data_IF_394170225951
#
_entry.id   IF_394170225951
#
_cell.length_a   1.000
_cell.length_b   1.000
_cell.length_c   1.000
_cell.angle_alpha   90.00
_cell.angle_beta   90.00
_cell.angle_gamma   90.00
#
_symmetry.space_group_name_H-M   'P 1'
#
loop_
_entity.id
_entity.type
_entity.pdbx_description
1 polymer ?
#
# COMPACT_ATOMS: atom_id res chain seq x y z
N UNK A 1 13.76 -7.26 -20.63
CA UNK A 1 12.47 -7.42 -20.42
C UNK A 1 11.17 -6.91 -21.39
N UNK A 2 10.82 -7.28 -22.62
CA UNK A 2 10.29 -6.55 -23.57
C UNK A 2 8.31 -6.20 -22.73
N UNK A 3 8.34 -4.95 -23.20
CA UNK A 3 7.17 -4.72 -23.08
C UNK A 3 6.13 -5.28 -23.84
N UNK A 4 5.21 -6.37 -23.22
CA UNK A 4 4.15 -6.93 -23.86
C UNK A 4 3.69 -5.70 -25.04
N UNK A 5 2.52 -5.81 -25.82
CA UNK A 5 1.38 -5.25 -27.02
C UNK A 5 0.43 -5.56 -26.15
N UNK A 6 -0.51 -4.24 -26.15
CA UNK A 6 -1.85 -5.54 -25.92
C UNK A 6 -2.17 -5.90 -26.85
N UNK A 7 -3.02 -7.26 -26.75
CA UNK A 7 -3.44 -8.40 -27.58
C UNK A 7 -4.04 -7.56 -29.22
N UNK A 8 -4.36 -6.21 -29.30
CA UNK A 8 -4.98 -5.73 -30.35
C UNK A 8 -4.30 -4.82 -31.24
N UNK A 9 -3.03 -4.48 -30.68
CA UNK A 9 -1.89 -4.07 -32.19
C UNK A 9 -2.22 -1.87 -31.37
N UNK A 10 -3.44 -1.92 -30.98
CA UNK A 10 -3.27 -0.34 -30.94
C UNK A 10 -2.34 0.40 -30.48
N UNK A 11 -1.64 1.23 -31.44
CA UNK A 11 -0.97 2.46 -30.46
C UNK A 11 -1.72 3.39 -29.77
N UNK A 12 -1.08 3.22 -28.24
CA UNK A 12 -1.91 4.43 -27.23
C UNK A 12 -1.50 5.27 -27.70
N UNK A 13 -2.36 6.86 -28.17
CA UNK A 13 -1.70 8.19 -28.32
C UNK A 13 -1.73 8.39 -27.17
N UNK A 14 -0.14 8.73 -27.12
CA UNK A 14 0.33 9.22 -24.88
C UNK A 14 0.16 10.63 -25.27
N UNK A 15 -0.56 11.42 -24.73
CA UNK A 15 -0.19 13.01 -24.36
C UNK A 15 1.20 12.83 -23.52
N UNK A 16 1.60 14.38 -23.58
CA UNK A 16 2.70 14.60 -23.10
C UNK A 16 2.90 14.08 -21.86
N UNK A 17 4.02 13.54 -21.63
CA UNK A 17 3.81 12.91 -20.01
C UNK A 17 3.79 14.14 -18.55
N UNK A 18 2.64 13.55 -17.85
CA UNK A 18 2.41 14.85 -16.93
C UNK A 18 3.56 15.58 -16.05
N UNK A 19 4.70 15.05 -15.60
CA UNK A 19 6.03 15.45 -14.96
C UNK A 19 6.42 14.45 -15.17
N UNK A 20 8.00 14.86 -15.32
CA UNK A 20 9.45 14.34 -14.94
C UNK A 20 9.76 14.40 -13.91
N UNK A 21 10.02 12.87 -13.16
CA UNK A 21 10.01 12.45 -11.34
C UNK A 21 11.71 11.90 -11.42
N UNK A 22 12.39 13.01 -10.17
CA UNK A 22 13.81 11.89 -10.25
C UNK A 22 13.74 10.74 -9.58
N UNK A 23 14.36 9.61 -9.95
CA UNK A 23 14.25 8.46 -9.60
C UNK A 23 14.65 8.23 -7.55
N UNK A 24 14.12 7.71 -6.97
CA UNK A 24 14.91 7.22 -5.41
C UNK A 24 16.44 7.27 -5.68
N UNK A 25 17.09 6.48 -6.46
CA UNK A 25 18.47 6.58 -6.67
C UNK A 25 18.74 7.84 -6.24
N UNK A 26 18.65 8.64 -7.37
CA UNK A 26 19.05 10.06 -7.39
C UNK A 26 18.75 10.36 -5.64
N UNK A 27 17.68 10.61 -5.53
CA UNK A 27 17.11 11.35 -4.24
C UNK A 27 18.35 10.74 -3.13
N UNK A 28 18.21 8.94 -2.53
CA UNK A 28 18.96 8.54 -1.75
C UNK A 28 20.38 8.76 -2.01
N UNK A 29 20.86 8.95 -3.42
CA UNK A 29 22.50 9.20 -3.24
C UNK A 29 22.83 10.68 -2.57
N UNK A 30 21.85 11.67 -2.91
CA UNK A 30 22.00 13.28 -2.29
C UNK A 30 21.89 13.33 -0.73
N UNK A 31 21.36 11.62 -0.37
CA UNK A 31 20.70 11.35 1.28
C UNK A 31 22.09 11.12 1.60
N UNK A 32 23.10 9.97 1.45
CA UNK A 32 24.15 9.63 1.88
C UNK A 32 25.34 10.24 2.14
N UNK A 33 26.19 10.89 2.58
CA UNK A 33 27.19 11.54 2.99
C UNK A 33 28.46 10.74 2.27
N UNK A 34 28.92 11.47 1.37
CA UNK A 34 30.32 11.00 0.51
C UNK A 34 30.94 10.00 1.22
N UNK A 35 30.75 10.00 2.89
CA UNK A 35 31.74 9.21 3.59
C UNK A 35 31.20 7.89 3.72
N UNK A 36 29.68 7.41 4.03
CA UNK A 36 28.72 6.15 3.90
C UNK A 36 29.53 5.09 3.26
N UNK A 37 29.71 4.30 3.74
CA UNK A 37 29.69 2.85 2.45
C UNK A 37 28.15 2.13 2.68
N UNK A 38 27.59 2.40 1.38
CA UNK A 38 26.41 1.29 1.23
C UNK A 38 26.37 -0.09 1.90
N UNK A 39 25.49 0.25 2.71
CA UNK A 39 25.05 -1.30 3.39
C UNK A 39 25.03 -2.65 2.67
N UNK A 40 25.53 -4.06 2.80
CA UNK A 40 25.51 -4.69 1.94
C UNK A 40 23.92 -5.30 2.15
N UNK A 41 23.05 -5.32 1.23
CA UNK A 41 22.02 -5.85 0.74
C UNK A 41 21.43 -5.72 -0.60
N UNK A 42 19.98 -6.70 -1.27
CA UNK A 42 19.60 -6.28 -2.19
C UNK A 42 19.30 -5.02 -2.41
N UNK A 43 19.76 -3.98 -3.99
CA UNK A 43 19.70 -3.40 -4.58
C UNK A 43 18.30 -2.68 -4.50
N UNK A 44 17.33 -1.54 -4.25
CA UNK A 44 16.34 -1.10 -4.43
C UNK A 44 15.55 -1.24 -5.30
N UNK A 45 14.88 -1.79 -6.19
CA UNK A 45 14.42 -1.80 -7.74
C UNK A 45 14.02 -0.40 -7.67
N UNK A 46 14.66 -0.25 -8.92
CA UNK A 46 14.46 1.42 -9.66
C UNK A 46 13.40 1.36 -10.84
N UNK A 47 12.47 2.13 -10.30
CA UNK A 47 11.78 2.63 -11.87
C UNK A 47 12.46 2.69 -13.22
N UNK A 48 12.18 2.11 -14.27
CA UNK A 48 12.56 2.42 -15.42
C UNK A 48 11.47 2.92 -16.11
N UNK A 49 11.70 3.80 -16.94
CA UNK A 49 10.12 4.59 -17.63
C UNK A 49 10.07 2.97 -18.75
N UNK A 50 8.19 3.30 -18.97
CA UNK A 50 8.25 1.85 -20.55
C UNK A 50 8.63 3.10 -21.38
N UNK A 51 8.97 2.17 -22.71
CA UNK A 51 9.33 2.81 -23.68
C UNK A 51 8.23 3.87 -24.13
N UNK A 52 8.45 4.94 -25.02
CA UNK A 52 7.58 5.61 -26.06
C UNK A 52 6.67 4.23 -26.60
N UNK A 53 5.18 5.28 -26.20
CA UNK A 53 3.48 4.46 -26.85
C UNK A 53 3.44 3.15 -25.80
N UNK A 54 3.87 2.82 -24.92
CA UNK A 54 3.55 1.37 -24.24
C UNK A 54 3.68 1.91 -22.43
N UNK A 55 2.74 1.16 -22.23
CA UNK A 55 2.43 1.09 -20.12
C UNK A 55 2.56 -0.26 -19.83
N UNK A 56 3.27 -0.08 -18.56
CA UNK A 56 3.34 -1.66 -17.79
C UNK A 56 2.37 -2.28 -17.46
N UNK A 57 1.95 -3.21 -17.93
CA UNK A 57 0.38 -4.47 -17.75
C UNK A 57 0.71 -5.10 -15.89
N UNK A 58 -0.09 -4.04 -15.17
CA UNK A 58 -0.01 -4.31 -13.73
C UNK A 58 -0.92 -5.95 -13.72
N UNK A 59 -0.41 -6.75 -13.38
CA UNK A 59 -1.49 -7.98 -12.83
C UNK A 59 -1.85 -7.66 -11.39
N UNK A 60 -2.91 -8.51 -10.63
CA UNK A 60 -3.14 -8.38 -9.09
C UNK A 60 -2.99 -9.64 -8.96
N UNK A 61 -2.74 -10.12 -7.70
CA UNK A 61 -2.77 -11.37 -7.25
C UNK A 61 -4.42 -11.79 -5.88
N UNK A 62 -4.57 -12.69 -5.70
CA UNK A 62 -6.37 -13.30 -5.12
C UNK A 62 -6.17 -12.12 -4.03
N UNK A 63 -5.27 -11.33 -3.47
CA UNK A 63 -4.96 -10.49 -2.10
C UNK A 63 -4.94 -8.75 -2.62
N UNK A 64 -5.50 -8.54 -3.74
CA UNK A 64 -5.44 -7.40 -4.62
C UNK A 64 -3.81 -6.60 -3.97
N UNK A 65 -3.13 -7.15 -4.07
CA UNK A 65 -1.57 -6.97 -4.71
C UNK A 65 -1.28 -7.20 -6.34
N UNK A 66 -0.25 -6.07 -6.71
CA UNK A 66 0.67 -6.21 -7.72
C UNK A 66 1.61 -7.08 -7.62
N UNK A 67 1.55 -8.17 -8.82
CA UNK A 67 2.45 -9.09 -9.21
C UNK A 67 3.69 -8.28 -9.99
N UNK A 68 4.64 -9.25 -9.09
CA UNK A 68 5.83 -8.55 -9.91
C UNK A 68 6.46 -9.98 -11.58
N UNK A 69 7.22 -8.71 -12.48
CA UNK A 69 8.09 -7.63 -11.87
C UNK A 69 7.48 -5.96 -12.08
N UNK A 70 6.37 -6.32 -13.00
CA UNK A 70 5.20 -4.94 -12.96
C UNK A 70 5.09 -4.26 -11.88
N UNK A 71 4.50 -4.87 -11.16
CA UNK A 71 3.80 -4.26 -9.66
C UNK A 71 5.28 -3.76 -8.67
N UNK A 72 6.68 -4.73 -9.29
CA UNK A 72 7.64 -3.79 -8.34
C UNK A 72 8.28 -2.47 -9.68
N UNK A 73 7.90 -2.35 -10.77
CA UNK A 73 7.55 -1.11 -10.89
C UNK A 73 7.36 0.05 -10.66
N UNK A 74 6.05 -0.20 -10.54
CA UNK A 74 4.65 0.44 -10.36
C UNK A 74 4.73 0.83 -8.12
N UNK A 75 5.14 -0.44 -7.78
CA UNK A 75 6.37 0.01 -5.77
C UNK A 75 7.52 0.88 -6.37
N UNK A 76 8.24 0.87 -7.26
CA UNK A 76 8.88 1.80 -7.12
C UNK A 76 8.87 2.90 -7.55
N UNK A 77 7.97 3.37 -8.71
CA UNK A 77 7.57 4.79 -9.40
C UNK A 77 6.64 5.43 -7.80
N UNK A 78 6.03 4.83 -7.37
CA UNK A 78 4.90 5.22 -5.93
C UNK A 78 5.74 5.58 -5.16
N UNK A 79 7.03 5.21 -4.92
CA UNK A 79 8.22 5.54 -3.83
C UNK A 79 8.97 6.84 -4.33
N UNK A 80 9.02 7.35 -5.58
CA UNK A 80 9.66 8.26 -6.23
C UNK A 80 8.82 9.06 -6.27
N UNK A 81 7.35 9.36 -6.51
CA UNK A 81 6.29 10.46 -6.32
C UNK A 81 6.02 10.78 -4.88
N UNK A 82 5.93 9.76 -3.91
CA UNK A 82 6.08 10.06 -2.25
C UNK A 82 7.08 10.64 -1.81
N UNK A 83 8.62 10.90 -2.68
CA UNK A 83 9.45 11.45 -2.27
C UNK A 83 9.37 13.21 -2.49
N UNK A 84 8.77 13.03 -3.92
CA UNK A 84 8.94 14.59 -4.40
C UNK A 84 7.89 15.97 -3.35
N UNK A 85 8.33 16.59 -2.77
CA UNK A 85 8.56 17.23 -1.96
C UNK A 85 6.94 18.67 -2.30
N UNK A 86 7.09 18.92 -3.24
CA UNK A 86 6.04 19.68 -4.46
C UNK A 86 4.69 18.91 -4.92
N UNK A 87 4.62 17.73 -5.01
CA UNK A 87 3.83 16.59 -4.83
C UNK A 87 3.15 16.33 -3.94
N UNK A 88 3.95 15.56 -3.02
CA UNK A 88 3.70 15.38 -1.34
C UNK A 88 4.20 16.07 0.13
N UNK A 89 3.87 17.77 0.10
CA UNK A 89 4.85 18.21 1.42
C UNK A 89 4.94 17.34 2.83
N UNK A 90 6.37 17.48 2.59
CA UNK A 90 6.90 16.72 3.90
C UNK A 90 6.56 16.68 5.11
N UNK A 91 6.49 18.24 5.54
CA UNK A 91 5.89 18.94 6.51
C UNK A 91 4.17 18.38 7.09
N UNK A 92 3.74 18.04 6.10
CA UNK A 92 2.32 17.24 6.03
C UNK A 92 1.65 16.19 6.62
N UNK A 93 0.89 15.73 7.24
CA UNK A 93 0.12 14.21 7.48
C UNK A 93 -0.36 13.88 6.42
N UNK A 94 -0.28 12.59 6.29
CA UNK A 94 -1.26 11.90 5.46
C UNK A 94 -2.64 12.69 4.71
N UNK A 95 -3.54 12.95 6.53
CA UNK A 95 -4.85 13.66 6.31
C UNK A 95 -4.76 14.98 5.69
N UNK A 96 -3.72 15.61 5.60
CA UNK A 96 -3.29 16.83 5.64
C UNK A 96 -3.05 17.35 4.04
N UNK A 97 -2.64 16.17 3.37
CA UNK A 97 -2.64 16.13 1.56
C UNK A 97 -3.58 16.38 0.81
N UNK A 98 -3.53 17.01 -0.12
CA UNK A 98 -4.67 17.54 -1.11
C UNK A 98 -5.04 16.59 -2.16
N UNK A 99 -6.30 16.90 -2.49
CA UNK A 99 -6.89 16.33 -3.06
C UNK A 99 -6.25 16.28 -5.21
N UNK A 100 -5.52 17.31 -5.08
CA UNK A 100 -4.45 17.79 -5.92
C UNK A 100 -3.34 16.94 -6.12
N UNK A 101 -2.96 16.74 -4.78
CA UNK A 101 -1.52 16.22 -4.63
C UNK A 101 -1.44 14.38 -5.35
N UNK A 102 -2.89 14.08 -4.85
CA UNK A 102 -3.45 12.82 -5.27
C UNK A 102 -3.56 12.46 -6.53
N UNK A 103 -4.24 13.66 -7.33
CA UNK A 103 -5.10 13.74 -8.95
C UNK A 103 -3.82 13.54 -9.80
N UNK A 104 -2.49 14.65 -8.85
CA UNK A 104 -1.13 14.35 -9.82
C UNK A 104 -0.51 13.33 -9.77
N UNK A 105 -0.59 12.45 -8.75
CA UNK A 105 0.13 11.38 -8.43
C UNK A 105 -0.19 10.70 -9.31
N UNK A 106 -1.54 10.11 -9.23
CA UNK A 106 -2.00 9.34 -10.35
C UNK A 106 -2.20 9.83 -11.84
N UNK A 107 -2.58 10.87 -12.01
CA UNK A 107 -2.32 11.06 -13.51
C UNK A 107 -0.91 10.67 -13.82
N UNK A 108 0.03 10.68 -13.36
CA UNK A 108 2.03 9.85 -13.26
C UNK A 108 1.75 8.69 -13.79
N UNK A 109 1.06 7.87 -12.29
CA UNK A 109 0.83 6.83 -12.74
C UNK A 109 0.00 6.10 -13.50
N UNK A 110 -1.44 6.50 -14.47
CA UNK A 110 -1.93 5.92 -15.20
C UNK A 110 -0.65 6.17 -16.54
N UNK A 111 -0.08 7.46 -16.70
CA UNK A 111 0.61 7.14 -17.85
C UNK A 111 1.74 6.04 -18.10
N UNK A 112 2.40 5.49 -16.86
CA UNK A 112 3.19 4.60 -17.35
C UNK A 112 3.02 3.24 -16.83
N UNK A 113 1.70 3.02 -16.59
CA UNK A 113 1.23 1.65 -16.06
C UNK A 113 -0.43 1.79 -16.38
N UNK A 114 -1.15 0.23 -17.08
CA UNK A 114 -2.05 -0.35 -17.16
C UNK A 114 -2.26 -1.04 -16.36
N UNK A 115 -3.53 -0.76 -15.33
CA UNK A 115 -4.34 -1.04 -14.24
C UNK A 115 -5.56 -1.65 -14.11
N UNK A 116 -6.09 -1.59 -15.42
CA UNK A 116 -7.32 -2.01 -16.15
C UNK A 116 -7.27 -3.90 -14.99
N UNK A 117 -6.47 -3.83 -15.11
CA UNK A 117 -6.36 -5.71 -14.64
C UNK A 117 -7.41 -6.06 -13.23
N UNK A 118 -8.00 -4.60 -12.59
CA UNK A 118 -8.52 -4.84 -11.07
C UNK A 118 -9.48 -3.95 -11.50
N UNK A 119 -9.94 -3.53 -10.24
CA UNK A 119 -11.12 -2.40 -10.15
C UNK A 119 -10.30 -1.17 -9.63
N UNK A 120 -11.15 -0.41 -10.17
CA UNK A 120 -10.42 1.72 -9.59
C UNK A 120 -10.48 1.73 -8.46
N UNK A 121 -11.40 1.37 -7.40
CA UNK A 121 -11.38 1.27 -6.08
C UNK A 121 -9.80 0.46 -6.01
N UNK A 122 -9.73 -0.92 -6.27
CA UNK A 122 -8.46 -1.26 -5.49
C UNK A 122 -7.40 -0.93 -5.94
N UNK A 123 -7.18 -0.40 -7.25
CA UNK A 123 -5.90 0.44 -7.52
C UNK A 123 -5.71 1.85 -6.78
N UNK A 124 -6.90 2.19 -6.66
CA UNK A 124 -6.30 3.90 -5.70
C UNK A 124 -6.59 3.70 -4.48
N UNK A 125 -6.92 2.33 -3.58
CA UNK A 125 -6.77 2.20 -2.26
C UNK A 125 -4.97 2.18 -2.45
N UNK A 126 -4.46 0.58 -3.12
CA UNK A 126 -3.04 0.28 -2.89
C UNK A 126 -2.39 1.11 -3.25
N UNK A 127 -2.41 2.10 -4.26
CA UNK A 127 -1.72 3.56 -4.34
C UNK A 127 -1.47 4.51 -3.31
N UNK A 128 -3.09 4.85 -2.56
CA UNK A 128 -2.52 5.84 -1.49
C UNK A 128 -1.99 5.00 -0.01
N UNK A 129 -2.61 3.48 0.09
CA UNK A 129 -1.26 2.87 1.10
C UNK A 129 -0.34 2.76 0.74
N UNK A 130 0.38 2.94 -0.39
CA UNK A 130 1.40 2.64 -0.43
C UNK A 130 2.34 4.42 -0.48
N UNK A 131 1.41 5.12 -0.99
CA UNK A 131 1.96 6.50 -0.99
C UNK A 131 2.45 7.24 0.29
N UNK A 132 1.36 6.80 1.54
CA UNK A 132 1.21 6.40 2.77
C UNK A 132 2.62 6.64 3.57
N UNK A 133 2.48 5.19 3.10
CA UNK A 133 3.56 4.53 3.93
C UNK A 133 4.77 5.20 3.36
N UNK A 134 5.50 5.02 2.26
CA UNK A 134 6.32 5.99 1.44
C UNK A 134 6.91 7.46 2.18
N UNK A 135 6.06 8.11 1.97
CA UNK A 135 5.85 9.60 1.96
C UNK A 135 6.44 9.61 3.98
N UNK A 136 5.85 8.04 5.05
CA UNK A 136 6.37 8.48 6.31
C UNK A 136 7.21 7.74 6.53
N UNK A 137 7.85 6.90 5.70
CA UNK A 137 9.48 6.02 6.08
C UNK A 137 10.53 7.70 5.39
N UNK A 138 10.14 8.14 4.46
CA UNK A 138 10.52 9.47 3.90
C UNK A 138 11.33 10.42 5.02
N UNK A 139 9.84 10.96 5.81
CA UNK A 139 9.67 11.77 6.66
C UNK A 139 10.94 11.05 7.80
N UNK A 140 10.47 10.06 8.10
CA UNK A 140 11.78 9.44 8.93
C UNK A 140 12.87 9.68 8.79
N UNK A 141 13.08 8.78 7.45
CA UNK A 141 14.52 9.16 7.34
C UNK A 141 15.16 10.43 7.05
N UNK A 142 14.30 12.12 6.62
CA UNK A 142 14.78 12.85 7.05
C UNK A 142 14.68 13.34 8.65
N UNK A 143 14.02 13.08 9.26
CA UNK A 143 14.62 12.82 10.83
C UNK A 143 15.54 12.24 11.19
N UNK A 144 15.67 11.12 10.90
CA UNK A 144 17.05 10.25 11.09
C UNK A 144 18.12 11.11 10.63
N UNK A 145 18.38 11.61 9.33
CA UNK A 145 19.30 11.82 9.39
C UNK A 145 19.96 13.16 9.45
N UNK A 146 19.05 14.34 9.31
CA UNK A 146 19.28 15.67 9.45
C UNK A 146 18.71 16.00 10.81
N UNK A 147 17.94 15.98 11.24
CA UNK A 147 17.68 16.00 12.52
C UNK A 147 17.82 15.29 14.26
N UNK A 148 18.09 14.17 13.85
CA UNK A 148 18.50 13.51 14.71
C UNK A 148 19.94 13.11 14.69
N UNK A 149 20.74 13.04 13.91
CA UNK A 149 22.30 12.35 13.58
C UNK A 149 22.94 13.83 13.33
N UNK A 150 22.65 15.12 14.08
CA UNK A 150 23.45 16.05 14.17
C UNK A 150 23.36 16.60 15.58
N UNK A 151 23.89 16.39 15.87
CA UNK A 151 24.84 17.29 17.46
C UNK A 151 23.58 18.18 17.40
N UNK A 152 23.10 17.64 18.98
CA UNK A 152 22.11 18.29 20.05
C UNK A 152 22.15 20.40 19.73
N UNK A 153 23.53 20.57 19.46
CA UNK A 153 24.02 21.93 19.39
C UNK A 153 23.90 22.63 18.28
N UNK A 154 23.58 21.85 17.00
CA UNK A 154 23.54 22.28 15.44
C UNK A 154 22.49 23.14 15.30
N UNK A 155 23.16 24.40 14.64
CA UNK A 155 22.19 25.65 14.86
C UNK A 155 21.14 24.83 13.38
N UNK A 156 19.45 25.40 13.46
CA UNK A 156 18.70 25.47 12.53
C UNK A 156 19.33 25.66 11.02
N UNK A 157 20.18 26.71 11.25
CA UNK A 157 20.24 27.65 9.78
C UNK A 157 21.50 26.39 9.29
N UNK A 158 22.18 25.84 10.01
CA UNK A 158 23.26 24.70 9.95
C UNK A 158 22.59 23.37 8.97
N UNK A 159 21.55 22.44 9.66
CA UNK A 159 21.00 21.96 9.59
C UNK A 159 20.38 22.13 8.21
N UNK A 160 20.11 23.65 7.69
CA UNK A 160 19.07 23.60 6.48
C UNK A 160 20.45 23.85 5.37
N UNK A 161 21.46 24.23 5.00
CA UNK A 161 22.53 24.74 4.59
C UNK A 161 23.16 23.24 3.77
N UNK A 162 22.90 21.94 5.05
CA UNK A 162 23.50 20.58 4.67
C UNK A 162 21.98 20.05 3.83
N UNK A 163 20.99 20.30 4.14
CA UNK A 163 19.91 20.00 3.55
C UNK A 163 20.59 19.60 1.46
N UNK A 164 19.68 18.63 0.99
CA UNK A 164 19.98 18.06 -0.19
C UNK A 164 18.81 19.11 -0.83
N UNK A 165 19.22 19.47 -2.18
CA UNK A 165 18.04 20.36 -3.01
C UNK A 165 16.57 19.63 -3.07
N UNK A 166 16.39 18.44 -3.03
CA UNK A 166 15.08 17.71 -3.22
C UNK A 166 14.66 18.21 -2.16
N UNK A 167 14.94 18.48 -0.65
CA UNK A 167 14.39 18.68 0.41
C UNK A 167 14.16 19.99 0.57
N UNK A 168 12.91 20.63 1.02
CA UNK A 168 12.52 21.91 0.69
C UNK A 168 12.65 22.35 2.58
N UNK A 169 13.42 23.12 2.03
CA UNK A 169 13.97 24.28 3.04
C UNK A 169 12.96 24.79 4.54
N UNK A 170 11.84 25.02 3.96
CA UNK A 170 10.58 25.70 4.42
C UNK A 170 9.84 24.54 4.85
N UNK A 171 9.14 23.48 4.58
CA UNK A 171 8.92 22.52 4.59
C UNK A 171 9.70 21.64 5.81
N UNK A 172 10.85 21.76 5.79
CA UNK A 172 12.10 21.10 6.90
C UNK A 172 12.09 22.31 8.41
N UNK A 173 11.55 23.29 7.99
CA UNK A 173 11.77 24.39 8.88
C UNK A 173 10.50 23.76 9.63
N UNK A 174 9.11 23.78 9.08
CA UNK A 174 8.02 23.24 9.92
C UNK A 174 8.20 22.10 10.71
N UNK A 175 9.08 20.70 10.25
CA UNK A 175 8.93 19.59 10.75
C UNK A 175 9.65 19.76 11.96
N UNK A 176 10.92 20.88 11.82
CA UNK A 176 12.21 21.13 13.30
C UNK A 176 11.03 21.73 14.12
N UNK A 177 10.51 22.51 13.72
CA UNK A 177 9.56 23.60 14.95
C UNK A 177 8.69 22.22 15.78
N UNK A 178 7.27 21.19 14.66
CA UNK A 178 6.94 20.66 15.09
C UNK A 178 7.74 19.32 16.38
N UNK A 179 9.16 18.78 15.53
CA UNK A 179 9.38 17.92 16.06
C UNK A 179 10.06 18.36 17.82
N UNK A 180 10.17 19.49 17.73
CA UNK A 180 10.73 20.05 19.14
C UNK A 180 9.31 20.57 20.41
N UNK A 181 8.47 20.76 19.60
CA UNK A 181 7.39 20.51 20.49
C UNK A 181 7.29 19.27 21.84
N UNK A 182 6.65 19.78 22.78
CA UNK A 182 6.57 18.84 23.63
C UNK A 182 5.75 17.43 23.41
N UNK A 183 4.39 18.41 23.02
CA UNK A 183 3.92 17.06 21.91
C UNK A 183 4.47 16.19 21.23
N UNK A 184 5.39 16.67 20.43
CA UNK A 184 6.31 16.00 19.43
C UNK A 184 7.43 15.45 20.10
N UNK A 185 7.97 15.60 21.34
CA UNK A 185 8.89 14.45 22.02
C UNK A 185 8.20 13.52 22.50
N UNK A 186 6.58 13.70 23.38
CA UNK A 186 5.81 12.38 24.11
C UNK A 186 5.72 11.31 23.11
N UNK A 187 5.48 11.94 21.88
CA UNK A 187 4.75 11.34 20.61
C UNK A 187 6.27 10.43 20.49
N UNK A 188 7.65 10.67 19.88
CA UNK A 188 8.51 9.94 19.77
C UNK A 188 8.60 9.04 21.00
N UNK A 189 8.80 9.77 22.02
CA UNK A 189 9.22 8.58 23.25
C UNK A 189 7.79 7.14 23.33
N UNK A 190 6.56 7.80 23.26
CA UNK A 190 5.70 6.60 23.22
C UNK A 190 5.96 5.54 21.85
N UNK A 191 5.95 6.47 20.82
CA UNK A 191 6.64 5.27 19.75
C UNK A 191 7.70 4.42 20.20
N UNK A 192 8.67 5.19 20.83
CA UNK A 192 9.67 4.01 21.31
C UNK A 192 9.47 2.82 22.04
N UNK A 193 8.53 3.50 23.17
CA UNK A 193 8.40 2.32 23.84
C UNK A 193 7.04 0.96 23.01
N UNK A 194 6.51 1.89 23.12
CA UNK A 194 5.98 0.88 21.58
C UNK A 194 6.22 -0.29 21.01
N UNK A 195 7.55 0.44 19.99
CA UNK A 195 8.54 -0.41 19.39
C UNK A 195 9.16 -1.65 20.38
N UNK A 196 9.71 -1.02 21.39
CA UNK A 196 10.48 -2.04 22.16
C UNK A 196 9.57 -2.88 22.59
N UNK A 197 8.36 -2.71 23.05
CA UNK A 197 7.31 -3.80 23.34
C UNK A 197 7.01 -4.79 22.14
N UNK A 198 7.21 -5.28 20.71
CA UNK A 198 7.28 -5.62 19.78
C UNK A 198 7.47 -6.88 19.74
N UNK A 199 6.73 -7.84 20.23
CA UNK A 199 7.35 -9.15 20.48
C UNK A 199 7.53 -10.32 19.40
N UNK A 200 6.27 -9.48 18.41
CA UNK A 200 6.29 -10.67 16.78
C UNK A 200 7.17 -9.90 16.07
N UNK A 201 8.34 -10.15 15.80
CA UNK A 201 9.05 -10.01 14.42
C UNK A 201 9.06 -11.15 13.58
N UNK A 202 8.82 -10.86 12.52
CA UNK A 202 9.12 -11.75 11.30
C UNK A 202 10.28 -12.12 11.12
N UNK A 203 10.74 -13.75 11.04
CA UNK A 203 11.72 -14.15 10.67
C UNK A 203 12.68 -14.34 9.51
N UNK A 204 11.32 -13.32 8.37
CA UNK A 204 11.96 -13.20 6.91
C UNK A 204 12.71 -12.07 6.20
N UNK A 205 13.36 -11.54 7.12
CA UNK A 205 13.98 -10.21 7.38
C UNK A 205 13.13 -9.27 6.58
N UNK A 206 13.94 -8.64 5.36
CA UNK A 206 13.28 -7.81 4.59
C UNK A 206 12.29 -8.05 3.58
N UNK A 207 12.12 -9.11 3.73
CA UNK A 207 10.91 -9.71 2.46
C UNK A 207 9.29 -9.89 3.37
N UNK A 208 8.84 -8.86 2.24
CA UNK A 208 7.62 -8.61 2.31
C UNK A 208 6.68 -9.71 2.27
N UNK A 209 5.44 -10.01 3.13
CA UNK A 209 4.27 -10.93 2.38
C UNK A 209 4.19 -11.42 1.22
N UNK A 210 3.75 -10.17 0.34
CA UNK A 210 3.86 -10.24 -1.02
C UNK A 210 4.52 -11.16 -1.33
N UNK A 211 6.44 -10.49 -1.26
CA UNK A 211 7.34 -11.43 -1.92
C UNK A 211 7.21 -12.96 -1.52
N UNK A 212 6.76 -13.01 -0.39
CA UNK A 212 6.66 -14.73 -0.33
C UNK A 212 5.76 -15.29 -0.32
N UNK A 213 4.61 -14.52 -0.61
CA UNK A 213 3.37 -15.74 -1.86
C UNK A 213 4.30 -15.85 -2.84
N UNK A 214 4.99 -14.42 -3.51
CA UNK A 214 5.61 -14.82 -4.98
C UNK A 214 6.05 -15.94 -4.52
N UNK A 215 7.33 -16.35 -3.99
CA UNK A 215 8.35 -17.04 -4.05
C UNK A 215 7.62 -19.11 -3.49
N UNK A 216 6.36 -18.42 -2.78
CA UNK A 216 5.21 -19.60 -2.83
C UNK A 216 4.87 -20.09 -4.21
N UNK A 217 4.30 -19.28 -4.85
CA UNK A 217 3.95 -19.69 -6.25
C UNK A 217 5.03 -20.27 -7.02
N UNK A 218 5.95 -19.78 -7.41
CA UNK A 218 7.33 -20.16 -8.16
C UNK A 218 7.81 -21.50 -7.45
N UNK A 219 7.54 -21.93 -6.60
CA UNK A 219 8.02 -23.09 -5.82
C UNK A 219 6.78 -23.84 -5.69
N UNK A 220 5.66 -23.82 -6.93
CA UNK A 220 4.64 -24.91 -7.11
C UNK A 220 3.60 -24.89 -5.72
N UNK A 221 3.39 -24.05 -4.56
CA UNK A 221 2.89 -24.26 -3.40
C UNK A 221 1.75 -23.18 -3.35
N UNK A 222 0.64 -23.57 -2.92
CA UNK A 222 -0.75 -22.23 -3.48
C UNK A 222 -0.15 -21.50 -2.10
N UNK A 223 -0.22 -20.43 -2.16
CA UNK A 223 0.55 -18.81 -1.67
C UNK A 223 -0.73 -18.30 -0.55
N UNK A 224 -1.27 -19.64 0.42
CA UNK A 224 -2.71 -19.46 1.47
C UNK A 224 -1.66 -18.22 2.22
N UNK A 225 -2.92 -17.58 3.23
CA UNK A 225 -2.22 -16.65 4.21
C UNK A 225 -1.86 -17.12 5.22
N UNK A 226 -2.18 -18.17 5.57
CA UNK A 226 -1.31 -19.53 6.28
C UNK A 226 -0.13 -20.40 5.64
N UNK A 227 0.10 -20.24 5.15
CA UNK A 227 1.56 -20.90 4.16
C UNK A 227 2.53 -19.80 4.27
N UNK A 228 1.80 -18.31 4.13
CA UNK A 228 2.85 -17.31 4.16
C UNK A 228 3.30 -16.92 5.52
N UNK A 229 2.26 -16.99 6.32
CA UNK A 229 2.63 -16.86 8.05
C UNK A 229 3.65 -17.79 8.51
N UNK A 230 3.71 -18.96 7.65
CA UNK A 230 4.46 -20.06 8.47
C UNK A 230 5.96 -20.34 7.64
N UNK A 231 6.08 -19.51 6.10
CA UNK A 231 6.86 -19.29 6.03
C UNK A 231 8.44 -17.77 6.35
N UNK A 232 6.47 -17.35 6.93
CA UNK A 232 7.10 -15.35 7.70
C UNK A 232 7.85 -15.82 8.81
N UNK A 233 7.18 -16.53 9.86
CA UNK A 233 7.39 -16.43 11.50
C UNK A 233 8.23 -18.45 11.83
N UNK A 234 8.16 -18.82 10.19
CA UNK A 234 8.57 -20.39 11.23
C UNK A 234 7.36 -21.37 12.09
N UNK A 235 7.48 -22.86 11.52
CA UNK A 235 6.21 -23.54 11.68
C UNK A 235 6.20 -23.76 13.23
N UNK A 236 7.45 -23.78 14.18
CA UNK A 236 7.70 -23.72 15.39
C UNK A 236 7.53 -22.74 15.92
N UNK A 237 6.54 -21.64 15.59
CA UNK A 237 6.13 -20.30 16.10
C UNK A 237 4.66 -20.95 17.24
N UNK A 238 4.80 -20.55 18.11
CA UNK A 238 3.25 -20.71 18.92
C UNK A 238 2.17 -20.60 18.49
N UNK A 239 1.94 -19.49 17.46
CA UNK A 239 0.95 -18.92 17.17
C UNK A 239 0.42 -19.29 15.69
N UNK A 240 1.86 -19.63 14.81
CA UNK A 240 1.79 -20.56 13.81
C UNK A 240 0.96 -21.66 14.12
N UNK A 241 1.60 -22.61 15.19
CA UNK A 241 1.34 -24.37 15.25
C UNK A 241 -0.34 -24.14 15.55
N UNK A 242 -0.60 -23.21 16.17
CA UNK A 242 -2.47 -22.63 16.56
C UNK A 242 -3.09 -22.92 15.14
N UNK A 243 -2.36 -21.81 14.49
CA UNK A 243 -3.27 -21.89 13.64
C UNK A 243 -3.45 -22.76 12.19
N UNK A 244 -2.08 -23.53 12.22
CA UNK A 244 -2.09 -25.07 11.37
C UNK A 244 -3.28 -25.76 11.96
N UNK A 245 -3.10 -25.76 13.66
CA UNK A 245 -4.10 -27.00 14.45
C UNK A 245 -5.68 -26.35 13.71
N UNK A 246 -6.03 -25.22 14.41
CA UNK A 246 -7.40 -24.52 13.80
C UNK A 246 -7.42 -24.59 11.89
N UNK A 247 -6.16 -24.82 11.30
CA UNK A 247 -6.69 -24.42 9.69
C UNK A 247 -6.98 -26.36 9.14
N UNK A 248 -6.26 -27.48 10.12
CA UNK A 248 -6.71 -28.66 9.89
C UNK A 248 -7.95 -29.29 10.81
N UNK A 249 -8.39 -28.48 11.42
CA UNK A 249 -9.27 -28.62 12.38
C UNK A 249 -10.65 -30.22 11.81
N UNK A 250 -11.33 -30.55 12.16
CA UNK A 250 -12.49 -31.16 11.46
C UNK A 250 -13.46 -29.81 11.43
N UNK A 251 -13.96 -28.81 12.08
CA UNK A 251 -14.47 -27.72 12.07
C UNK A 251 -14.33 -26.80 10.53
N UNK A 252 -13.02 -26.30 10.48
CA UNK A 252 -12.96 -26.18 9.45
C UNK A 252 -12.89 -26.99 7.75
N UNK A 253 -12.31 -28.28 8.21
CA UNK A 253 -12.86 -28.93 6.98
C UNK A 253 -14.59 -28.89 6.64
N UNK A 254 -15.15 -28.90 7.59
CA UNK A 254 -16.82 -28.76 7.59
C UNK A 254 -17.08 -27.52 6.82
N UNK A 255 -16.28 -26.39 7.53
CA UNK A 255 -17.30 -25.43 6.63
C UNK A 255 -16.50 -24.71 5.31
N UNK A 256 -15.39 -25.44 4.70
CA UNK A 256 -14.68 -25.65 3.61
C UNK A 256 -14.93 -26.26 2.52
N UNK A 257 -16.52 -26.74 3.20
CA UNK A 257 -17.36 -27.87 2.45
C UNK A 257 -18.56 -26.85 1.71
N UNK A 258 -18.95 -25.49 2.59
CA UNK A 258 -20.08 -25.34 2.08
C UNK A 258 -19.64 -23.93 2.06
N UNK A 259 -18.18 -23.16 2.88
CA UNK A 259 -17.64 -21.51 1.84
C UNK A 259 -16.82 -21.63 1.14
N UNK A 260 -16.81 -20.41 0.71
CA UNK A 260 -14.81 -20.49 -0.14
C UNK A 260 -14.11 -20.26 0.65
N UNK A 261 -12.69 -20.99 0.15
CA UNK A 261 -11.56 -21.40 0.69
C UNK A 261 -10.97 -19.58 1.68
N UNK A 262 -11.26 -18.97 1.16
CA UNK A 262 -10.93 -17.12 1.83
C UNK A 262 -11.67 -17.14 3.18
N UNK A 263 -13.09 -17.14 2.71
CA UNK A 263 -13.14 -16.99 4.31
C UNK A 263 -13.39 -17.63 5.37
N UNK A 264 -13.13 -19.26 5.00
CA UNK A 264 -12.68 -20.10 6.34
C UNK A 264 -10.95 -20.08 6.32
N UNK A 265 -10.95 -19.28 5.76
CA UNK A 265 -9.28 -18.83 5.88
C UNK A 265 -9.28 -17.63 6.66
N UNK A 266 -10.13 -16.87 6.63
CA UNK A 266 -10.03 -15.64 7.34
C UNK A 266 -10.77 -15.43 8.61
N UNK A 267 -12.15 -16.71 8.83
CA UNK A 267 -12.76 -17.08 10.05
C UNK A 267 -11.48 -17.99 11.24
N UNK A 268 -10.46 -18.53 10.91
CA UNK A 268 -9.48 -19.31 11.25
C UNK A 268 -8.09 -18.39 11.86
N UNK A 269 -8.01 -17.56 10.95
CA UNK A 269 -7.30 -16.06 11.37
C UNK A 269 -8.02 -15.57 12.39
N UNK A 270 -9.26 -15.26 12.12
CA UNK A 270 -9.90 -13.77 13.61
C UNK A 270 -10.41 -14.67 14.76
N UNK A 271 -9.90 -16.51 14.72
CA UNK A 271 -10.07 -17.00 15.75
C UNK A 271 -8.67 -17.12 17.07
N UNK A 272 -7.76 -17.54 15.98
CA UNK A 272 -6.23 -17.60 16.44
C UNK A 272 -5.41 -16.51 16.96
N UNK A 273 -5.59 -15.39 15.71
CA UNK A 273 -4.71 -14.29 15.79
C UNK A 273 -5.46 -13.19 16.11
N UNK A 274 -6.65 -13.12 16.52
CA UNK A 274 -7.83 -11.86 16.41
C UNK A 274 -8.50 -11.17 15.26
N UNK A 275 -9.29 -10.46 15.10
CA UNK A 275 -10.11 -9.66 13.96
C UNK A 275 -9.03 -8.91 13.19
N UNK A 276 -8.97 -8.50 12.23
CA UNK A 276 -7.99 -7.90 11.33
C UNK A 276 -8.78 -5.90 12.48
N UNK A 277 -7.64 -5.63 12.71
CA UNK A 277 -7.62 -4.26 12.92
C UNK A 277 -7.09 -3.10 12.01
N UNK A 278 -7.92 -1.82 11.65
CA UNK A 278 -8.07 -0.51 11.20
C UNK A 278 -6.24 -0.70 10.44
N UNK A 279 -5.81 -1.06 11.39
CA UNK A 279 -4.17 -0.43 10.41
C UNK A 279 -3.41 -2.07 10.51
N UNK A 280 -3.60 -2.93 10.65
CA UNK A 280 -3.26 -4.56 11.22
C UNK A 280 -3.96 -5.13 10.27
N UNK A 281 -3.28 -5.88 9.40
CA UNK A 281 -3.72 -6.67 8.42
C UNK A 281 -2.68 -7.87 8.74
N UNK A 282 -3.16 -8.87 9.12
CA UNK A 282 -2.29 -10.06 9.41
C UNK A 282 -2.44 -11.08 9.09
N UNK A 283 -1.08 -10.78 8.06
CA UNK A 283 -0.25 -12.23 7.09
C UNK A 283 -0.74 -11.71 5.52
N UNK A 284 -1.13 -10.82 5.60
CA UNK A 284 -1.85 -10.33 4.13
C UNK A 284 -0.30 -9.57 3.36
N UNK A 285 0.44 -8.74 4.29
CA UNK A 285 1.09 -7.39 3.46
C UNK A 285 0.06 -5.88 3.97
N UNK A 286 1.19 -5.66 3.48
CA UNK A 286 0.47 -3.94 3.15
C UNK A 286 0.02 -3.95 1.57
N UNK A 287 -0.85 -2.71 1.92
CA UNK A 287 -1.34 -2.38 0.39
C UNK A 287 -2.27 -3.02 0.07
N UNK A 288 -2.24 -4.38 0.59
CA UNK A 288 -3.17 -5.32 0.42
C UNK A 288 -5.12 -5.12 0.41
N UNK A 289 -6.15 -4.93 -0.53
CA UNK A 289 -7.12 -4.58 0.01
C UNK A 289 -7.82 -6.17 0.46
N UNK A 290 -9.00 -5.58 1.81
CA UNK A 290 -10.10 -6.61 2.24
C UNK A 290 -11.00 -6.38 2.59
N UNK A 291 -11.94 -6.99 1.79
CA UNK A 291 -13.30 -5.96 2.16
C UNK A 291 -13.79 -6.05 3.02
N UNK A 292 -13.44 -7.04 4.00
CA UNK A 292 -14.05 -7.37 5.28
C UNK A 292 -13.14 -6.11 6.29
N UNK A 293 -12.18 -5.46 6.28
CA UNK A 293 -11.70 -4.80 7.21
C UNK A 293 -12.05 -3.42 6.94
N UNK A 294 -12.14 -2.82 8.53
CA UNK A 294 -13.02 -1.99 8.63
C UNK A 294 -12.66 -0.95 8.04
N UNK A 295 -11.04 -0.81 7.67
CA UNK A 295 -10.41 -0.04 7.04
C UNK A 295 -10.66 0.22 5.30
N UNK A 296 -11.12 -0.28 5.04
CA UNK A 296 -11.31 -0.63 3.30
C UNK A 296 -12.86 -0.14 3.31
N UNK A 297 -14.04 -1.09 4.34
CA UNK A 297 -15.18 -0.71 3.96
C UNK A 297 -15.32 0.51 4.06
N UNK A 298 -14.13 1.61 4.99
CA UNK A 298 -14.79 3.01 4.85
C UNK A 298 -14.26 3.54 4.07
N UNK A 299 -13.41 3.47 3.46
CA UNK A 299 -12.87 3.49 2.00
C UNK A 299 -13.88 3.55 0.79
N UNK A 300 -14.49 2.62 0.84
CA UNK A 300 -15.62 1.86 -0.46
C UNK A 300 -16.45 2.87 0.15
N UNK A 301 -17.39 2.83 1.24
CA UNK A 301 -18.12 3.74 1.68
C UNK A 301 -17.91 5.41 1.65
N UNK A 302 -16.22 6.02 1.86
CA UNK A 302 -16.29 7.44 1.47
C UNK A 302 -16.41 7.84 -0.57
N UNK A 303 -15.64 6.75 -0.68
CA UNK A 303 -15.35 6.97 -2.32
C UNK A 303 -16.83 6.88 -2.55
N UNK A 304 -17.54 5.82 -2.09
CA UNK A 304 -18.98 5.56 -3.11
C UNK A 304 -19.50 7.02 -2.75
N UNK A 305 -19.63 7.39 -1.54
CA UNK A 305 -20.26 8.83 -0.80
C UNK A 305 -20.31 10.05 -1.55
N UNK A 306 -19.11 10.08 -2.05
CA UNK A 306 -18.51 11.25 -2.57
C UNK A 306 -18.68 11.11 -4.42
N UNK A 307 -19.28 9.67 -4.66
CA UNK A 307 -19.63 9.91 -5.98
C UNK A 307 -21.25 9.85 -6.37
N UNK A 308 -22.25 10.07 -5.01
CA UNK A 308 -23.09 9.93 -5.03
C UNK A 308 -23.63 11.61 -4.70
N UNK A 309 -22.78 12.43 -4.50
CA UNK A 309 -23.04 13.51 -4.01
C UNK A 309 -22.39 15.46 -4.82
N UNK A 310 -21.69 14.82 -5.97
CA UNK A 310 -21.08 15.89 -6.65
C UNK A 310 -22.00 15.97 -8.35
N UNK A 311 -22.63 16.91 -8.72
CA UNK A 311 -22.85 17.88 -9.62
C UNK A 311 -21.23 18.05 -10.33
N UNK A 312 -21.30 17.89 -11.41
CA UNK A 312 -19.81 17.57 -12.36
C UNK A 312 -19.38 19.43 -11.90
N UNK A 313 -18.29 19.19 -11.08
CA UNK A 313 -17.57 20.17 -10.90
C UNK A 313 -15.91 19.46 -10.87
N UNK A 314 -15.38 19.67 -12.23
CA UNK A 314 -14.08 19.96 -11.99
C UNK A 314 -13.02 18.93 -11.74
N UNK A 315 -13.54 17.28 -11.65
CA UNK A 315 -12.51 16.34 -12.09
C UNK A 315 -12.45 15.64 -13.39
N UNK A 316 -11.74 15.93 -14.25
CA UNK A 316 -11.32 15.98 -15.73
C UNK A 316 -10.94 14.43 -16.03
N UNK A 317 -11.74 13.33 -15.41
CA UNK A 317 -11.43 12.01 -15.85
C UNK A 317 -12.42 11.61 -17.38
N UNK A 318 -11.80 11.31 -18.35
CA UNK A 318 -12.86 11.14 -19.69
C UNK A 318 -13.68 10.53 -19.21
N UNK A 319 -14.98 10.90 -20.00
CA UNK A 319 -16.05 10.83 -19.50
C UNK A 319 -16.23 9.17 -19.92
N UNK A 320 -15.63 8.54 -20.47
CA UNK A 320 -15.43 7.15 -20.71
C UNK A 320 -15.18 6.40 -19.39
N UNK A 321 -13.91 6.31 -18.93
CA UNK A 321 -13.68 5.97 -17.99
C UNK A 321 -14.37 6.79 -16.18
N UNK A 322 -14.94 7.90 -15.98
CA UNK A 322 -15.73 8.10 -15.26
C UNK A 322 -16.87 7.09 -15.26
N UNK A 323 -17.25 6.75 -16.55
CA UNK A 323 -18.71 5.81 -16.99
C UNK A 323 -18.30 4.76 -16.55
N UNK A 324 -17.20 4.17 -17.48
CA UNK A 324 -16.33 2.85 -17.13
C UNK A 324 -16.48 2.40 -15.14
N UNK A 325 -16.34 3.76 -14.55
CA UNK A 325 -15.77 3.18 -13.36
C UNK A 325 -17.37 3.42 -12.75
N UNK A 326 -18.36 3.81 -13.12
CA UNK A 326 -19.74 4.08 -12.75
C UNK A 326 -21.15 2.92 -12.32
N UNK A 327 -20.45 2.32 -14.03
CA UNK A 327 -20.98 1.15 -14.37
C UNK A 327 -20.67 0.53 -13.36
N UNK A 328 -18.98 -0.20 -12.83
CA UNK A 328 -18.13 -1.00 -12.37
C UNK A 328 -18.60 -1.04 -10.77
N UNK A 329 -19.08 0.27 -10.55
CA UNK A 329 -19.73 0.75 -9.18
C UNK A 329 -20.80 0.02 -8.53
N UNK A 330 -21.99 0.47 -9.90
CA UNK A 330 -23.03 -0.29 -9.52
C UNK A 330 -23.27 -1.83 -9.71
N UNK A 331 -22.52 -2.24 -10.53
CA UNK A 331 -22.41 -3.86 -10.54
C UNK A 331 -21.58 -4.11 -9.09
N UNK A 332 -20.56 -3.56 -8.65
CA UNK A 332 -20.51 -3.47 -7.11
C UNK A 332 -21.28 -3.81 -6.00
N UNK A 333 -22.29 -2.32 -5.85
CA UNK A 333 -23.11 -1.99 -5.14
C UNK A 333 -24.12 -3.11 -5.28
N UNK A 334 -24.80 -4.02 -6.68
CA UNK A 334 -25.57 -4.84 -6.95
C UNK A 334 -25.15 -6.27 -6.64
N UNK A 335 -23.85 -6.56 -6.49
CA UNK A 335 -23.27 -8.00 -5.96
C UNK A 335 -23.12 -7.44 -4.16
N UNK A 336 -22.92 -6.65 -3.47
CA UNK A 336 -23.37 -6.03 -1.91
C UNK A 336 -24.37 -6.12 -1.22
N UNK A 337 -25.84 -5.45 -2.52
CA UNK A 337 -26.95 -5.73 -2.27
C UNK A 337 -27.47 -7.35 -1.95
N UNK A 338 -27.20 -7.77 -3.28
CA UNK A 338 -27.34 -9.35 -3.40
C UNK A 338 -26.86 -10.11 -2.10
N UNK A 339 -25.63 -9.74 -1.38
CA UNK A 339 -25.19 -10.36 -0.60
C UNK A 339 -25.50 -10.26 0.84
N UNK A 340 -26.12 -9.07 0.78
CA UNK A 340 -26.60 -8.76 2.18
C UNK A 340 -28.75 -9.08 2.09
N UNK A 341 -29.16 -9.27 0.88
CA UNK A 341 -30.38 -9.81 0.95
C UNK A 341 -30.41 -11.48 1.36
N UNK A 342 -29.32 -12.70 0.41
CA UNK A 342 -29.31 -13.74 1.08
C UNK A 342 -28.98 -13.70 2.06
N UNK A 343 -28.44 -12.77 2.93
CA UNK A 343 -28.03 -13.30 4.38
C UNK A 343 -29.47 -12.54 5.51
N UNK A 344 -30.54 -12.25 4.65
CA UNK A 344 -31.28 -12.04 5.26
C UNK A 344 -32.67 -12.97 5.30
N UNK A 345 -32.19 -14.40 4.89
CA UNK A 345 -33.13 -15.19 5.34
C UNK A 345 -34.02 -15.25 6.57
N UNK A 346 -35.04 -15.25 6.54
CA UNK A 346 -36.03 -15.40 8.08
C UNK A 346 -36.13 -17.02 8.32
N UNK A 347 -35.15 -17.31 9.46
CA UNK A 347 -36.41 -18.79 10.07
C UNK A 347 -37.17 -18.45 9.90
N UNK A 348 -38.25 -18.57 9.62
CA UNK A 348 -39.24 -19.29 9.67
C UNK A 348 -39.62 -20.57 10.40
N UNK A 349 -39.32 -20.97 11.28
CA UNK A 349 -39.69 -21.97 12.12
C UNK A 349 -41.48 -22.13 12.02
N UNK A 350 -41.79 -23.13 11.48
CA UNK A 350 -42.76 -23.16 11.62
C UNK A 350 -43.70 -23.47 12.62
N UNK A 351 -44.25 -23.37 13.21
CA UNK A 351 -44.84 -23.85 14.37
C UNK A 351 -46.00 -24.76 13.57
N UNK A 352 -45.65 -26.36 14.08
CA UNK A 352 -47.34 -27.18 14.46
C UNK A 352 -46.07 -28.15 14.94
#
# INVERSE_FOLDING_TARGET
>A
MAPRIAENGEKFNFGIRPKNIAPVRTIVQHMISLDEKPKKGKKAVLFKAPPKGMRYIVKWDSYDTPLSPEGDMLDARIRDISMQSDIFPLDRYWHQQTETSLSEAWNILDYDFDMSNTTAVISYWYIQATLQKNLRNYRNTVKTRYFKNNNENMRLNTMLSLLPPHINSNQFRNLYAEWNTEKGKEIAETNTANRNLKENNHKSGSRSFKRIRQDLRKNGIEPTRTATMVQAFGKSDPKIQRLLEESNSIESRNLSAILPKSEVEQMNFDRVLGKNKKKRKLGIGEGAFIKSSPSSGRFIRQHAMKIEKREPVGVFMPKEQHDMMMRHMMEMENELKNLKENRELPNRRSRF
#
